data_IF_565335817904
#
_entry.id   IF_565335817904
#
_cell.length_a   1.000
_cell.length_b   1.000
_cell.length_c   1.000
_cell.angle_alpha   90.00
_cell.angle_beta   90.00
_cell.angle_gamma   90.00
#
_symmetry.space_group_name_H-M   'P 1'
#
loop_
_entity.id
_entity.type
_entity.pdbx_description
1 polymer ?
#
# COMPACT_ATOMS: atom_id res chain seq x y z
N UNK A 1 -17.31 10.30 21.33
CA UNK A 1 -16.68 10.53 20.80
C UNK A 1 -16.97 10.46 19.53
N UNK A 2 -16.80 10.39 19.39
CA UNK A 2 -16.68 10.29 18.83
C UNK A 2 -15.94 9.84 18.19
N UNK A 3 -16.11 9.95 18.19
CA UNK A 3 -15.59 10.00 17.49
C UNK A 3 -14.57 9.74 17.25
N UNK A 4 -15.05 9.45 17.04
CA UNK A 4 -14.34 8.93 16.70
C UNK A 4 -13.80 8.42 16.08
N UNK A 5 -12.99 8.36 16.59
CA UNK A 5 -12.25 7.44 15.81
C UNK A 5 -13.13 6.34 14.95
N UNK A 6 -14.34 6.54 15.34
CA UNK A 6 -14.86 5.20 14.37
C UNK A 6 -14.58 5.35 12.77
N UNK A 7 -14.06 6.80 12.69
CA UNK A 7 -13.58 6.96 10.84
C UNK A 7 -13.28 5.91 10.40
N UNK A 8 -12.53 4.64 10.57
CA UNK A 8 -11.99 3.11 10.21
C UNK A 8 -12.76 2.07 10.88
N UNK A 9 -14.44 1.86 11.61
CA UNK A 9 -14.84 1.02 11.89
C UNK A 9 -14.30 -0.25 11.42
N UNK A 10 -14.23 -0.34 10.65
CA UNK A 10 -13.95 -1.68 9.47
C UNK A 10 -12.50 -2.03 10.03
N UNK A 11 -11.67 -1.38 9.89
CA UNK A 11 -10.23 -1.22 9.97
C UNK A 11 -10.17 -2.08 10.84
N UNK A 12 -9.38 -3.37 10.64
CA UNK A 12 -8.83 -4.53 11.69
C UNK A 12 -7.93 -4.55 12.01
N UNK A 13 -6.50 -4.36 11.34
CA UNK A 13 -5.08 -4.57 11.65
C UNK A 13 -4.27 -3.09 10.74
N UNK A 14 -3.53 -2.89 11.86
CA UNK A 14 -2.50 -2.26 10.64
C UNK A 14 -1.28 -1.79 11.42
N UNK A 15 -0.26 -1.65 10.40
CA UNK A 15 1.09 -1.59 10.85
C UNK A 15 1.89 -0.16 9.68
N UNK A 16 2.82 0.41 10.59
CA UNK A 16 3.51 1.53 9.73
C UNK A 16 4.70 1.33 9.97
N UNK A 17 5.56 1.87 9.33
CA UNK A 17 7.58 1.48 9.06
C UNK A 17 7.77 2.52 8.41
N UNK A 18 9.11 3.31 9.22
CA UNK A 18 9.13 4.14 8.71
C UNK A 18 10.77 3.13 8.34
N UNK A 19 11.54 3.69 6.85
CA UNK A 19 12.46 3.31 6.13
C UNK A 19 13.05 3.92 5.61
N UNK A 20 14.56 4.16 5.45
CA UNK A 20 15.25 4.83 5.07
C UNK A 20 15.03 5.01 2.97
N UNK A 21 14.85 6.50 2.45
CA UNK A 21 14.62 6.37 1.15
C UNK A 21 15.34 5.90 0.26
N UNK A 22 16.11 4.83 -0.10
CA UNK A 22 16.59 4.24 -0.95
C UNK A 22 16.73 2.83 -1.16
N UNK A 23 17.38 2.52 -1.93
CA UNK A 23 17.15 0.64 -3.11
C UNK A 23 16.43 0.10 -1.99
N UNK A 24 17.10 0.03 -0.85
CA UNK A 24 17.09 -1.30 -0.04
C UNK A 24 15.67 -1.33 0.61
N UNK A 25 15.26 -0.55 0.43
CA UNK A 25 13.63 0.30 1.31
C UNK A 25 12.56 -0.63 0.87
N UNK A 26 13.08 -1.10 -1.12
CA UNK A 26 12.11 -1.95 -1.69
C UNK A 26 12.06 -2.80 -1.10
N UNK A 27 13.03 -3.51 -0.87
CA UNK A 27 12.92 -5.33 -0.15
C UNK A 27 12.74 -5.17 1.42
N UNK A 28 13.01 -3.96 2.02
CA UNK A 28 12.28 -3.88 3.46
C UNK A 28 10.56 -3.99 3.26
N UNK A 29 10.47 -3.40 2.50
CA UNK A 29 8.85 -3.31 2.22
C UNK A 29 8.30 -4.35 2.05
N UNK A 30 8.71 -4.68 0.82
CA UNK A 30 8.12 -6.82 0.72
C UNK A 30 7.82 -7.23 2.21
N UNK A 31 9.03 -7.67 2.39
CA UNK A 31 9.17 -8.21 3.76
C UNK A 31 7.72 -7.84 4.38
N UNK A 32 8.46 -6.26 4.91
CA UNK A 32 6.59 -6.26 5.69
C UNK A 32 5.55 -6.50 5.48
N UNK A 33 4.79 -6.24 4.25
CA UNK A 33 3.88 -6.60 3.23
C UNK A 33 3.47 -8.27 3.44
N UNK A 34 4.98 -9.01 3.29
CA UNK A 34 4.56 -10.35 3.25
C UNK A 34 3.94 -10.95 4.08
N UNK A 35 5.12 -10.23 5.41
CA UNK A 35 4.73 -10.84 7.23
C UNK A 35 2.92 -10.44 7.35
N UNK A 36 3.13 -9.10 7.19
CA UNK A 36 1.07 -8.69 7.62
C UNK A 36 0.45 -9.51 6.81
N UNK A 37 0.26 -9.82 5.60
CA UNK A 37 -0.51 -10.36 5.08
C UNK A 37 -0.71 -11.94 5.34
N UNK A 38 0.56 -12.33 6.05
CA UNK A 38 0.40 -13.78 6.67
C UNK A 38 0.19 -13.58 7.97
N UNK A 39 0.57 -12.73 9.03
CA UNK A 39 0.29 -12.72 10.32
C UNK A 39 -1.61 -12.59 10.30
N UNK A 40 -2.06 -11.63 9.27
CA UNK A 40 -3.50 -11.20 9.35
C UNK A 40 -4.08 -11.98 8.80
N UNK A 41 -3.59 -13.14 7.83
CA UNK A 41 -4.40 -13.78 7.18
C UNK A 41 -5.07 -13.44 5.91
N UNK A 42 -4.49 -12.36 5.45
CA UNK A 42 -5.76 -11.50 4.06
C UNK A 42 -5.52 -12.26 2.80
N UNK A 43 -6.85 -12.30 2.20
CA UNK A 43 -7.29 -13.12 1.13
C UNK A 43 -6.80 -12.81 0.00
N UNK A 44 -5.37 -12.66 -0.26
CA UNK A 44 -5.46 -11.43 -1.27
C UNK A 44 -3.69 -12.58 -1.82
N UNK A 45 -3.95 -12.12 -3.48
CA UNK A 45 -2.64 -12.79 -3.70
C UNK A 45 -1.91 -12.12 -3.09
N UNK A 46 -0.84 -13.24 -2.82
CA UNK A 46 0.75 -12.52 -2.06
C UNK A 46 1.56 -11.81 -3.16
N UNK A 47 1.50 -12.33 -4.57
CA UNK A 47 2.57 -12.12 -5.27
C UNK A 47 2.37 -10.48 -5.68
N UNK A 48 1.17 -10.26 -6.02
CA UNK A 48 0.63 -9.18 -6.08
C UNK A 48 0.17 -7.95 -5.31
N UNK A 49 0.31 -7.97 -4.43
CA UNK A 49 0.42 -7.21 -3.30
C UNK A 49 1.82 -6.84 -3.21
N UNK A 50 2.31 -7.72 -3.08
CA UNK A 50 4.02 -7.91 -2.87
C UNK A 50 4.90 -6.51 -4.27
N UNK A 51 4.25 -7.19 -5.31
CA UNK A 51 4.42 -6.46 -6.61
C UNK A 51 4.36 -4.96 -6.72
N UNK A 52 2.94 -4.93 -6.39
CA UNK A 52 2.69 -3.62 -6.17
C UNK A 52 3.16 -2.56 -5.15
N UNK A 53 3.48 -3.35 -3.94
CA UNK A 53 4.22 -2.30 -2.79
C UNK A 53 5.64 -1.70 -3.57
N UNK A 54 6.20 -3.11 -4.15
CA UNK A 54 7.50 -2.22 -5.07
C UNK A 54 7.54 -1.36 -5.76
N UNK A 55 6.47 -1.52 -6.68
CA UNK A 55 6.02 -0.45 -7.51
C UNK A 55 6.25 1.05 -6.79
N UNK A 56 5.30 0.79 -5.86
CA UNK A 56 4.56 2.15 -4.87
C UNK A 56 6.04 2.66 -4.12
N UNK A 57 6.84 1.84 -3.56
CA UNK A 57 8.27 2.17 -2.90
C UNK A 57 9.31 2.35 -3.97
N UNK A 58 9.34 2.36 -5.31
CA UNK A 58 10.27 2.09 -6.02
C UNK A 58 10.05 3.88 -6.50
N UNK A 59 8.56 4.21 -6.43
CA UNK A 59 8.34 5.82 -7.48
C UNK A 59 8.66 6.39 -6.38
N UNK A 60 8.89 5.98 -4.97
CA UNK A 60 8.66 7.09 -3.84
C UNK A 60 10.70 7.26 -3.81
N UNK A 61 11.31 6.21 -3.68
CA UNK A 61 12.87 6.29 -4.12
C UNK A 61 12.89 7.18 -5.46
N UNK A 62 12.99 6.88 -6.30
CA UNK A 62 13.23 7.80 -7.67
C UNK A 62 12.74 9.17 -7.90
N UNK A 63 11.10 9.50 -7.43
CA UNK A 63 10.83 10.54 -7.65
C UNK A 63 9.99 11.24 -6.51
N UNK A 64 10.58 10.49 -5.49
CA UNK A 64 10.28 11.40 -3.99
C UNK A 64 11.29 12.06 -3.03
N UNK A 65 11.04 12.67 -2.34
CA UNK A 65 11.94 13.69 -1.53
C UNK A 65 12.02 13.08 -0.12
N UNK A 66 13.32 13.44 0.52
CA UNK A 66 13.36 13.30 2.44
C UNK A 66 14.53 12.39 2.04
N UNK A 67 14.60 11.89 3.40
CA UNK A 67 15.75 10.37 4.03
C UNK A 67 14.75 9.30 3.61
N UNK A 68 13.36 9.90 4.84
CA UNK A 68 12.83 8.56 5.33
C UNK A 68 11.25 8.40 4.00
N UNK A 69 10.54 7.37 4.29
CA UNK A 69 9.35 7.21 3.92
C UNK A 69 8.36 5.96 4.78
N UNK A 70 7.56 6.37 5.05
CA UNK A 70 6.69 5.17 5.70
C UNK A 70 6.02 4.74 4.88
N UNK A 71 5.60 3.34 5.41
CA UNK A 71 4.99 2.50 4.56
C UNK A 71 4.13 2.06 5.49
N UNK A 72 2.71 2.03 4.97
CA UNK A 72 1.22 1.63 6.13
C UNK A 72 0.43 0.67 5.71
N UNK A 73 0.42 -0.34 6.35
CA UNK A 73 -0.26 -1.41 5.78
C UNK A 73 -1.30 -1.95 6.60
N UNK A 74 -2.74 -1.49 6.00
CA UNK A 74 -3.95 -1.95 6.58
C UNK A 74 -5.28 -2.39 6.09
N UNK A 75 -5.55 -3.43 6.76
CA UNK A 75 -6.56 -4.44 6.50
C UNK A 75 -7.65 -3.74 7.09
N UNK A 76 -8.77 -4.02 6.38
CA UNK A 76 -10.59 -4.14 6.56
C UNK A 76 -11.42 -4.97 6.26
N UNK A 77 -11.90 -5.36 6.30
CA UNK A 77 -12.92 -6.09 6.14
C UNK A 77 -13.35 -6.73 4.60
N UNK A 78 -13.02 -6.00 3.64
CA UNK A 78 -12.97 -6.16 2.39
C UNK A 78 -11.55 -5.61 1.43
N UNK A 79 -11.21 -5.46 2.54
CA UNK A 79 -9.81 -4.99 1.39
C UNK A 79 -8.41 -4.67 2.08
N UNK A 80 -7.37 -4.82 1.46
CA UNK A 80 -5.72 -4.60 2.04
C UNK A 80 -5.48 -2.89 1.45
N UNK A 81 -5.24 -2.33 2.33
CA UNK A 81 -4.64 -0.60 1.02
C UNK A 81 -2.98 -0.98 1.84
N UNK A 82 -2.45 -0.63 1.02
CA UNK A 82 -0.92 -0.29 1.27
C UNK A 82 -0.84 1.39 0.97
N UNK A 83 -0.64 2.45 1.89
CA UNK A 83 -0.40 3.36 1.54
C UNK A 83 1.36 3.91 1.86
N UNK A 84 2.02 4.55 0.57
CA UNK A 84 3.44 4.94 0.80
C UNK A 84 3.97 6.40 0.94
N UNK A 85 4.20 7.33 1.80
CA UNK A 85 4.59 8.65 1.86
C UNK A 85 5.86 8.68 2.03
N UNK A 86 6.16 10.23 1.29
CA UNK A 86 7.45 10.41 1.32
C UNK A 86 7.25 12.37 1.38
N UNK A 87 8.25 13.00 1.26
CA UNK A 87 8.09 14.57 1.76
C UNK A 87 8.33 15.23 0.36
N UNK A 88 8.19 14.83 -0.46
CA UNK A 88 7.46 15.37 -1.91
C UNK A 88 6.72 16.47 -2.04
N UNK A 89 6.87 18.08 -2.08
CA UNK A 89 5.97 18.62 -2.46
C UNK A 89 5.08 18.27 -3.86
N UNK A 90 5.82 17.60 -4.73
CA UNK A 90 5.59 17.84 -5.75
C UNK A 90 4.17 16.93 -6.24
N UNK A 91 3.76 16.92 -7.34
CA UNK A 91 2.41 15.66 -7.39
C UNK A 91 3.19 14.44 -8.08
N UNK A 92 2.75 13.41 -7.67
CA UNK A 92 3.57 12.23 -8.04
C UNK A 92 3.57 12.31 -9.50
N UNK A 93 4.39 11.75 -10.59
CA UNK A 93 4.47 11.69 -11.79
C UNK A 93 3.48 10.25 -11.67
N UNK A 94 3.42 10.10 -13.05
CA UNK A 94 2.14 9.40 -13.51
C UNK A 94 0.41 9.52 -12.94
N UNK A 95 0.22 10.39 -12.17
CA UNK A 95 -0.69 10.85 -12.05
C UNK A 95 -1.54 11.52 -13.16
N UNK A 96 -0.43 12.54 -13.80
CA UNK A 96 -1.09 13.69 -14.54
C UNK A 96 -0.33 13.35 -15.70
N UNK A 97 0.61 12.51 -15.98
CA UNK A 97 1.47 12.25 -17.37
C UNK A 97 0.61 11.06 -17.78
N UNK A 98 0.81 11.03 -19.41
CA UNK A 98 0.89 10.00 -19.94
C UNK A 98 1.62 8.24 -20.07
N UNK A 99 0.35 7.49 -19.90
CA UNK A 99 1.02 6.28 -19.43
C UNK A 99 2.13 6.33 -20.95
N UNK A 100 3.36 5.03 -20.36
CA UNK A 100 4.51 4.87 -20.94
C UNK A 100 5.91 5.62 -20.69
N UNK A 101 5.24 6.81 -20.39
CA UNK A 101 6.31 7.26 -19.87
C UNK A 101 7.36 6.20 -18.81
N UNK A 102 8.74 7.23 -18.49
CA UNK A 102 9.25 6.13 -17.57
C UNK A 102 8.22 6.72 -15.94
N UNK A 103 8.43 7.69 -15.67
CA UNK A 103 7.79 8.09 -14.58
C UNK A 103 6.05 7.55 -14.19
N UNK A 104 5.14 7.13 -15.25
CA UNK A 104 3.89 6.17 -15.74
C UNK A 104 4.04 5.00 -15.18
N UNK A 105 5.11 4.37 -16.45
CA UNK A 105 5.72 2.82 -16.04
C UNK A 105 5.36 2.03 -15.32
N UNK A 106 6.58 3.11 -13.98
CA UNK A 106 6.16 2.09 -12.73
C UNK A 106 4.75 1.88 -12.02
N UNK A 107 3.35 2.84 -12.14
CA UNK A 107 2.20 2.88 -11.85
C UNK A 107 1.41 2.07 -12.71
N UNK A 108 1.90 1.65 -13.90
CA UNK A 108 1.14 1.22 -15.08
C UNK A 108 0.18 -0.36 -14.51
N UNK A 109 1.39 -0.89 -13.47
CA UNK A 109 1.01 -2.17 -13.07
C UNK A 109 0.15 -1.80 -11.98
N UNK A 110 0.14 -0.68 -11.02
CA UNK A 110 -0.37 -0.24 -9.98
C UNK A 110 -1.85 -0.15 -10.47
N UNK A 111 -1.88 0.54 -11.56
CA UNK A 111 -3.19 1.08 -12.31
C UNK A 111 -4.55 -0.59 -12.57
N UNK A 112 -3.26 -1.09 -12.97
CA UNK A 112 -3.65 -2.80 -14.00
C UNK A 112 -4.48 -3.40 -12.70
N UNK A 113 -3.53 -3.58 -11.76
CA UNK A 113 -4.02 -4.67 -10.88
C UNK A 113 -4.30 -4.34 -9.50
N UNK A 114 -4.54 -3.50 -9.48
CA UNK A 114 -5.06 -2.91 -8.11
C UNK A 114 -6.53 -2.94 -7.96
N UNK A 115 -6.96 -2.79 -6.99
CA UNK A 115 -9.01 -2.21 -7.12
C UNK A 115 -8.98 -0.67 -7.18
N UNK A 116 -7.92 0.17 -6.03
CA UNK A 116 -8.18 1.75 -6.50
C UNK A 116 -6.43 1.83 -6.08
N UNK A 117 -6.43 2.68 -6.84
CA UNK A 117 -4.80 3.77 -6.56
C UNK A 117 -5.16 4.74 -6.58
N UNK A 118 -4.16 5.73 -6.19
CA UNK A 118 -4.30 7.27 -5.91
C UNK A 118 -2.93 7.38 -5.34
N UNK A 119 -3.28 9.02 -5.38
CA UNK A 119 -2.47 9.92 -4.28
C UNK A 119 -3.06 11.13 -3.89
N UNK A 120 -2.79 11.66 -2.65
CA UNK A 120 -2.87 12.54 -2.12
C UNK A 120 -1.76 13.28 -1.12
N UNK A 121 -2.04 14.64 -1.40
CA UNK A 121 -0.96 15.14 -0.45
C UNK A 121 -1.25 15.02 1.25
N UNK A 122 0.14 14.86 1.63
CA UNK A 122 -0.38 15.59 3.22
C UNK A 122 0.30 16.61 3.72
N UNK A 123 0.44 17.02 5.11
CA UNK A 123 1.47 18.02 5.66
C UNK A 123 2.46 17.93 5.70
N UNK A 124 3.42 16.51 5.53
CA UNK A 124 4.72 16.49 5.44
C UNK A 124 5.07 16.33 3.61
N UNK A 125 4.34 16.02 2.98
CA UNK A 125 4.40 15.52 1.46
C UNK A 125 3.58 15.30 0.87
N UNK A 126 3.28 13.77 0.17
CA UNK A 126 2.33 13.30 -0.83
C UNK A 126 2.36 11.40 0.09
N UNK A 127 1.18 11.04 -0.35
CA UNK A 127 1.20 9.63 -0.08
C UNK A 127 0.95 9.00 -1.61
N UNK A 128 1.10 7.83 -1.78
CA UNK A 128 0.45 7.32 -3.01
C UNK A 128 -0.20 6.01 -2.34
N UNK A 129 -1.48 5.48 -3.13
CA UNK A 129 -1.99 3.87 -2.01
C UNK A 129 -2.43 2.88 -3.39
N UNK A 130 -2.77 1.89 -2.96
CA UNK A 130 -3.86 0.98 -3.79
C UNK A 130 -4.10 0.52 -2.73
N UNK A 131 -5.36 -0.57 -3.36
CA UNK A 131 -6.00 -1.32 -2.32
C UNK A 131 -6.13 -2.67 -3.44
N UNK A 132 -6.25 -3.73 -2.46
CA UNK A 132 -6.74 -5.11 -3.27
C UNK A 132 -7.65 -5.41 -2.26
N UNK A 133 -9.23 -5.63 -3.23
CA UNK A 133 -10.28 -6.34 -2.29
C UNK A 133 -10.21 -7.52 -2.86
N UNK A 134 -10.92 -8.10 -1.48
CA UNK A 134 -11.54 -9.50 -1.46
C UNK A 134 -13.09 -9.59 -0.77
N UNK A 135 -13.47 -10.81 -1.10
CA UNK A 135 -14.27 -11.11 -0.92
C UNK A 135 -15.31 -10.80 1.07
N UNK A 136 -15.85 -10.18 1.48
CA UNK A 136 -16.46 -10.25 2.88
C UNK A 136 -16.53 -11.08 3.72
N UNK A 137 -16.84 -12.25 2.99
CA UNK A 137 -17.10 -13.50 3.52
C UNK A 137 -16.02 -14.28 3.74
N UNK A 138 -15.02 -14.01 3.30
CA UNK A 138 -13.49 -14.51 3.53
C UNK A 138 -12.38 -13.81 3.92
N UNK A 139 -13.18 -12.91 5.59
CA UNK A 139 -12.37 -11.69 6.33
C UNK A 139 -11.01 -11.92 6.94
N UNK A 140 -10.67 -11.45 6.38
CA UNK A 140 -9.30 -11.12 7.03
C UNK A 140 -8.72 -12.24 8.79
N UNK A 141 -8.07 -12.86 9.03
CA UNK A 141 -8.08 -13.66 10.18
C UNK A 141 -8.92 -14.77 10.53
N UNK A 142 -9.24 -15.24 9.38
CA UNK A 142 -10.36 -16.34 9.35
C UNK A 142 -10.06 -17.08 9.22
N UNK A 143 -10.29 -18.50 10.22
CA UNK A 143 -9.54 -19.72 10.44
C UNK A 143 -10.27 -20.25 9.33
N UNK A 144 -11.40 -19.81 8.48
CA UNK A 144 -12.12 -20.86 7.96
C UNK A 144 -11.39 -21.10 6.66
N UNK A 145 -10.68 -19.94 6.61
CA UNK A 145 -9.51 -20.20 5.37
C UNK A 145 -8.58 -21.59 5.11
N UNK A 146 -7.96 -21.37 6.32
CA UNK A 146 -7.11 -22.99 7.02
C UNK A 146 -8.02 -24.60 7.06
N UNK A 147 -9.03 -24.00 7.98
CA UNK A 147 -9.91 -25.11 8.18
C UNK A 147 -10.77 -25.47 6.90
N UNK A 148 -10.71 -24.79 5.66
CA UNK A 148 -11.24 -25.10 4.18
C UNK A 148 -10.15 -26.01 3.47
N UNK A 149 -9.15 -26.14 4.11
CA UNK A 149 -7.87 -27.06 3.40
C UNK A 149 -8.04 -28.85 3.57
#
# INVERSE_FOLDING_TARGET
MNVMAPTRPTELYQRRVRLTRKPAAAAEARSQVRVAIREWKVPVDHDIAILLTSDLVTNAITHGDGETLTLAIRCSRGYLRIDVYDQSRSLPLGMNEPAGTDAGRGLVLVAALSTEWGSFRTPAGKAMYFTLAFPPDQPAGSDRATAGD
#
